data_IF_218357242105
#
_entry.id   IF_218357242105
#
_cell.length_a   1.000
_cell.length_b   1.000
_cell.length_c   1.000
_cell.angle_alpha   90.00
_cell.angle_beta   90.00
_cell.angle_gamma   90.00
#
_symmetry.space_group_name_H-M   'P 1'
#
loop_
_entity.id
_entity.type
_entity.pdbx_description
1 polymer ?
#
# COMPACT_ATOMS: atom_id res chain seq x y z
N UNK A 1 -10.75 2.72 -20.63
CA UNK A 1 -10.90 2.88 -19.00
C UNK A 1 -9.83 1.76 -18.64
N UNK A 2 -9.30 2.23 -17.83
CA UNK A 2 -8.32 1.85 -16.51
C UNK A 2 -8.33 1.60 -15.59
N UNK A 3 -8.65 0.37 -15.07
CA UNK A 3 -8.86 -0.03 -13.43
C UNK A 3 -7.29 -0.33 -12.78
N UNK A 4 -7.34 0.41 -11.56
CA UNK A 4 -6.34 0.14 -10.59
C UNK A 4 -6.52 -0.39 -9.61
N UNK A 5 -5.51 -1.30 -8.96
CA UNK A 5 -5.99 -1.80 -7.68
C UNK A 5 -4.87 -0.64 -7.15
N UNK A 6 -4.74 0.01 -6.26
CA UNK A 6 -4.26 -0.08 -4.89
C UNK A 6 -4.32 -0.97 -4.33
N UNK A 7 -3.28 -1.90 -3.68
CA UNK A 7 -3.15 -2.31 -2.18
C UNK A 7 -2.36 -2.55 -1.51
N UNK A 8 -2.49 -2.55 0.17
CA UNK A 8 -1.34 -2.33 0.58
C UNK A 8 -0.50 -3.42 0.90
N UNK A 9 0.37 -3.01 0.88
CA UNK A 9 1.96 -4.17 1.00
C UNK A 9 1.53 -5.82 2.35
N UNK A 10 2.05 -6.70 1.78
CA UNK A 10 1.83 -8.09 3.49
C UNK A 10 2.44 -6.90 4.63
N UNK A 11 2.14 -8.04 5.63
CA UNK A 11 2.83 -7.82 6.75
C UNK A 11 4.06 -7.82 6.64
N UNK A 12 4.42 -6.60 7.31
CA UNK A 12 5.66 -6.33 7.69
C UNK A 12 6.06 -6.49 9.41
N UNK A 13 7.25 -6.71 9.80
CA UNK A 13 7.99 -7.06 11.04
C UNK A 13 7.41 -6.18 11.91
N UNK A 14 8.01 -4.91 11.40
CA UNK A 14 6.99 -3.36 12.19
C UNK A 14 5.34 -3.44 12.08
N UNK A 15 4.60 -4.24 11.25
CA UNK A 15 3.35 -4.36 11.56
C UNK A 15 3.21 -5.22 12.43
N UNK A 16 3.67 -6.33 12.38
CA UNK A 16 3.56 -7.61 13.77
C UNK A 16 4.14 -6.76 15.22
N UNK A 17 4.74 -5.76 15.23
CA UNK A 17 5.33 -4.82 16.71
C UNK A 17 3.89 -4.19 16.77
N UNK A 18 3.46 -3.72 15.92
CA UNK A 18 2.81 -2.66 16.61
C UNK A 18 3.08 -1.02 16.36
N UNK A 19 4.46 -1.19 15.48
CA UNK A 19 5.66 0.07 14.99
C UNK A 19 5.16 1.04 14.04
N UNK A 20 4.90 2.09 13.53
CA UNK A 20 4.70 3.12 12.76
C UNK A 20 6.08 2.94 11.95
N UNK A 21 5.93 2.64 10.66
CA UNK A 21 6.86 2.67 9.99
C UNK A 21 7.21 3.85 9.15
N UNK A 22 6.31 4.49 8.51
CA UNK A 22 6.72 5.61 7.92
C UNK A 22 7.22 5.30 6.66
N UNK A 23 8.80 5.42 5.58
CA UNK A 23 9.51 5.90 4.95
C UNK A 23 11.04 4.22 5.32
N UNK A 24 10.79 4.44 7.00
CA UNK A 24 11.44 3.36 7.62
C UNK A 24 11.19 1.98 6.43
N UNK A 25 12.02 1.48 6.50
CA UNK A 25 11.90 0.02 5.51
C UNK A 25 12.25 -1.64 6.50
N UNK A 26 11.53 -1.66 6.94
CA UNK A 26 11.60 -3.18 7.62
C UNK A 26 10.99 -4.31 6.74
N UNK A 27 11.76 -5.39 6.55
CA UNK A 27 10.75 -6.61 5.78
C UNK A 27 9.44 -6.89 6.45
N UNK A 28 9.62 -7.88 5.13
CA UNK A 28 8.29 -8.74 5.36
C UNK A 28 8.32 -9.70 6.29
N UNK A 29 7.33 -9.98 7.48
CA UNK A 29 7.49 -11.07 7.74
C UNK A 29 7.32 -12.46 7.62
N UNK A 30 7.51 -13.41 8.21
CA UNK A 30 6.83 -14.98 7.25
C UNK A 30 5.41 -14.87 7.07
N UNK A 31 4.52 -14.01 7.87
CA UNK A 31 2.67 -13.86 7.70
C UNK A 31 2.67 -13.23 6.29
N UNK A 32 3.64 -12.24 6.53
CA UNK A 32 3.40 -11.26 5.11
C UNK A 32 3.74 -11.80 3.95
N UNK A 33 4.77 -12.74 3.80
CA UNK A 33 4.70 -13.67 2.71
C UNK A 33 3.83 -14.17 2.66
N UNK A 34 3.51 -15.12 3.08
CA UNK A 34 2.55 -15.92 3.05
C UNK A 34 0.87 -15.30 2.68
N UNK A 35 0.60 -13.97 3.19
CA UNK A 35 -0.25 -13.36 2.35
C UNK A 35 -0.08 -12.99 1.27
N UNK A 36 1.10 -12.78 0.54
CA UNK A 36 1.29 -12.44 -0.72
C UNK A 36 1.60 -13.62 -1.68
N UNK A 37 1.59 -14.70 -1.27
CA UNK A 37 1.23 -15.82 -2.01
C UNK A 37 -0.03 -16.16 -1.65
N UNK A 38 -1.33 -16.16 -0.55
CA UNK A 38 -2.18 -16.36 -1.04
C UNK A 38 -3.50 -15.16 -1.67
N UNK A 39 -2.75 -13.80 -1.65
CA UNK A 39 -3.15 -12.78 -2.62
C UNK A 39 -3.80 -12.41 -3.77
N UNK A 40 -1.67 -13.50 -4.60
CA UNK A 40 -1.74 -13.96 -5.97
C UNK A 40 -2.53 -14.85 -6.06
N UNK A 41 -2.97 -15.97 -5.61
CA UNK A 41 -3.97 -16.99 -5.78
C UNK A 41 -5.56 -16.55 -5.94
N UNK A 42 -6.23 -15.41 -5.39
CA UNK A 42 -6.95 -14.78 -5.53
C UNK A 42 -6.94 -13.44 -6.53
N UNK A 43 -5.75 -13.21 -7.25
CA UNK A 43 -5.79 -12.00 -7.80
C UNK A 43 -6.21 -12.37 -9.16
N UNK A 44 -7.15 -11.52 -9.34
CA UNK A 44 -7.17 -11.71 -11.24
C UNK A 44 -6.35 -11.68 -11.76
N UNK A 45 -7.15 -10.69 -13.42
CA UNK A 45 -5.63 -10.94 -14.40
C UNK A 45 -5.27 -9.65 -14.47
N UNK A 46 -3.81 -9.17 -14.56
CA UNK A 46 -3.52 -8.05 -14.42
C UNK A 46 -2.84 -7.50 -15.80
N UNK A 47 -2.86 -6.58 -16.04
CA UNK A 47 -1.45 -6.14 -17.55
C UNK A 47 0.23 -5.87 -17.18
N UNK A 48 -0.26 -5.30 -16.15
CA UNK A 48 1.11 -4.61 -15.73
C UNK A 48 0.72 -4.55 -14.20
N UNK A 49 1.49 -4.65 -13.15
CA UNK A 49 2.11 -4.86 -11.85
C UNK A 49 3.51 -3.43 -11.28
N UNK A 50 2.82 -2.12 -10.62
CA UNK A 50 3.73 -1.11 -10.22
C UNK A 50 3.62 -1.54 -8.89
N UNK A 51 5.05 -1.43 -7.46
CA UNK A 51 5.11 -1.01 -6.64
C UNK A 51 5.90 0.70 -6.13
N UNK A 52 5.30 0.49 -4.65
CA UNK A 52 6.43 1.35 -4.74
C UNK A 52 8.23 0.54 -4.17
N UNK A 53 8.88 1.66 -4.09
CA UNK A 53 10.63 1.28 -3.86
C UNK A 53 11.02 0.67 -2.48
N UNK A 54 10.22 0.61 -1.52
CA UNK A 54 10.37 0.20 -0.18
C UNK A 54 9.84 -1.27 0.33
N UNK A 55 11.04 -2.12 0.58
CA UNK A 55 11.20 -3.50 0.56
C UNK A 55 10.27 -4.21 0.78
N UNK A 56 9.02 -3.83 1.75
CA UNK A 56 7.66 -4.45 1.70
C UNK A 56 6.96 -4.65 0.92
N UNK A 57 6.76 -3.46 0.00
CA UNK A 57 5.89 -3.66 -1.07
C UNK A 57 6.35 -4.33 -2.26
N UNK A 58 7.64 -4.08 -3.07
CA UNK A 58 8.48 -4.79 -3.62
C UNK A 58 8.14 -6.17 -3.41
N UNK A 59 8.99 -6.62 -2.26
CA UNK A 59 8.76 -7.98 -2.10
C UNK A 59 6.89 -8.47 -2.32
N UNK A 60 5.98 -8.24 -1.79
CA UNK A 60 4.84 -8.34 -2.24
C UNK A 60 4.45 -8.23 -3.72
N UNK A 61 5.03 -7.28 -4.33
CA UNK A 61 4.95 -7.48 -5.66
C UNK A 61 5.45 -8.27 -6.53
N UNK A 62 6.45 -8.65 -6.16
CA UNK A 62 7.45 -9.72 -6.74
C UNK A 62 6.83 -11.24 -6.36
N UNK A 63 6.63 -11.24 -5.55
CA UNK A 63 5.93 -12.90 -4.81
C UNK A 63 4.58 -12.90 -5.91
N UNK A 64 3.50 -12.07 -5.73
CA UNK A 64 2.28 -11.69 -6.46
C UNK A 64 3.04 -12.16 -8.11
N UNK A 65 3.38 -11.19 -8.65
CA UNK A 65 4.02 -10.95 -9.76
C UNK A 65 4.64 -12.46 -10.59
N UNK A 66 5.49 -12.85 -9.84
CA UNK A 66 6.04 -14.51 -10.18
C UNK A 66 4.87 -15.65 -9.83
N UNK A 67 3.97 -15.40 -9.31
CA UNK A 67 3.00 -16.29 -9.58
C UNK A 67 1.55 -16.04 -9.96
N UNK A 68 1.60 -15.55 -10.43
CA UNK A 68 0.66 -14.43 -12.13
C UNK A 68 1.45 -14.83 -13.29
N UNK A 69 2.40 -14.35 -13.12
CA UNK A 69 3.30 -14.75 -15.10
C UNK A 69 3.32 -13.57 -15.07
N UNK A 70 3.09 -12.49 -14.46
CA UNK A 70 2.71 -10.98 -14.94
C UNK A 70 3.68 -10.20 -14.38
N UNK A 71 4.60 -9.58 -15.63
CA UNK A 71 6.09 -8.36 -14.75
C UNK A 71 6.56 -8.10 -15.89
N UNK A 72 7.87 -7.25 -16.37
CA UNK A 72 8.68 -7.09 -15.12
C UNK A 72 8.04 -6.22 -13.71
N UNK A 73 7.82 -5.74 -12.70
CA UNK A 73 7.46 -4.73 -11.57
C UNK A 73 8.16 -3.55 -12.05
N UNK A 74 7.07 -2.94 -12.20
CA UNK A 74 7.53 -1.25 -12.55
C UNK A 74 7.83 -0.90 -11.47
N UNK A 75 8.78 -0.25 -10.82
CA UNK A 75 9.10 0.10 -9.26
C UNK A 75 8.59 1.62 -9.53
N UNK A 76 7.82 2.82 -8.41
CA UNK A 76 7.78 4.08 -8.73
C UNK A 76 7.86 4.16 -7.29
N UNK A 77 8.90 4.98 -7.07
CA UNK A 77 9.01 5.83 -5.21
C UNK A 77 8.27 6.61 -5.19
N UNK A 78 7.44 7.45 -5.91
CA UNK A 78 6.34 8.24 -5.54
C UNK A 78 5.06 7.16 -4.51
N UNK A 79 4.69 6.04 -5.17
CA UNK A 79 3.80 4.96 -4.32
C UNK A 79 4.70 4.79 -2.81
N UNK A 80 5.43 5.21 -2.15
CA UNK A 80 5.96 5.18 -1.03
C UNK A 80 4.66 5.50 0.18
N UNK A 81 4.85 4.84 0.90
CA UNK A 81 4.24 5.40 2.36
C UNK A 81 4.68 6.77 2.83
N UNK A 82 3.86 7.27 3.59
CA UNK A 82 4.20 8.83 4.61
C UNK A 82 5.17 8.84 4.71
N UNK A 83 5.86 9.86 5.28
CA UNK A 83 6.92 10.28 6.39
C UNK A 83 6.35 10.16 7.66
N UNK A 84 6.39 9.18 8.46
CA UNK A 84 6.19 9.34 9.89
C UNK A 84 6.99 10.43 10.43
N UNK A 85 7.78 11.07 10.10
CA UNK A 85 8.98 11.82 10.62
C UNK A 85 9.39 11.21 11.77
N UNK A 86 9.27 12.10 13.34
CA UNK A 86 9.86 10.98 14.62
C UNK A 86 8.55 10.29 15.63
N UNK A 87 7.66 10.17 14.45
CA UNK A 87 6.75 9.12 15.13
C UNK A 87 7.61 7.81 14.26
N UNK A 88 8.35 7.40 13.60
CA UNK A 88 8.71 6.40 12.85
C UNK A 88 9.35 5.08 13.84
N UNK A 89 9.15 3.91 13.76
CA UNK A 89 9.50 3.27 14.86
C UNK A 89 9.35 2.89 15.95
N UNK A 90 8.48 3.67 16.39
CA UNK A 90 7.33 4.02 17.56
C UNK A 90 5.96 3.43 17.75
N UNK A 91 5.64 2.55 18.96
CA UNK A 91 4.98 2.27 19.11
C UNK A 91 3.34 3.05 19.50
N UNK A 92 1.81 3.14 19.11
CA UNK A 92 0.96 3.98 19.80
C UNK A 92 1.54 4.36 21.27
N UNK A 93 1.65 3.65 22.17
CA UNK A 93 1.59 3.66 23.69
C UNK A 93 3.12 4.69 23.36
N UNK A 94 4.28 4.05 23.07
CA UNK A 94 5.40 4.97 22.97
C UNK A 94 5.31 6.79 22.28
N UNK A 95 4.30 6.86 21.49
CA UNK A 95 4.14 8.31 21.00
C UNK A 95 3.53 8.68 21.92
N UNK A 96 2.55 8.08 22.23
CA UNK A 96 2.02 8.66 23.73
C UNK A 96 2.99 9.66 24.42
N UNK A 97 3.60 8.32 24.67
CA UNK A 97 3.98 8.95 26.33
C UNK A 97 5.54 9.84 25.48
N UNK A 98 6.07 9.87 24.65
CA UNK A 98 6.65 10.71 24.19
C UNK A 98 6.25 12.47 23.76
N UNK A 99 5.03 11.86 23.10
CA UNK A 99 4.06 13.06 22.58
C UNK A 99 2.63 13.13 23.07
N UNK A 100 1.96 13.58 24.34
CA UNK A 100 1.18 12.95 25.07
C UNK A 100 -0.09 13.75 24.35
N UNK A 101 -1.54 13.17 23.90
CA UNK A 101 -2.02 13.74 23.22
C UNK A 101 -2.01 14.01 22.08
N UNK A 102 -0.87 14.08 20.86
CA UNK A 102 -0.69 14.26 19.88
C UNK A 102 -1.09 13.54 18.83
N UNK A 103 -1.81 12.23 19.15
CA UNK A 103 -2.53 11.48 18.02
C UNK A 103 -3.77 11.94 18.21
N UNK A 104 -4.29 12.24 19.03
CA UNK A 104 -5.98 12.54 19.60
C UNK A 104 -5.98 14.01 19.17
N UNK A 105 -4.93 14.84 19.23
CA UNK A 105 -5.19 16.29 18.94
C UNK A 105 -4.60 16.30 17.24
N UNK A 106 -4.46 14.89 16.91
CA UNK A 106 -3.89 15.42 15.17
C UNK A 106 -2.83 15.75 15.08
N UNK A 107 -1.93 16.33 15.73
CA UNK A 107 -0.50 17.08 15.93
C UNK A 107 0.70 16.29 15.51
N UNK A 108 0.85 16.32 14.29
CA UNK A 108 2.18 15.90 13.63
C UNK A 108 3.44 15.95 13.77
N UNK A 109 4.50 15.38 14.15
CA UNK A 109 5.81 15.57 14.99
C UNK A 109 6.62 16.22 13.15
N UNK A 110 7.96 16.48 13.90
CA UNK A 110 8.70 17.08 12.91
C UNK A 110 8.93 15.80 12.16
N UNK A 111 9.12 16.30 11.06
CA UNK A 111 9.82 15.29 9.26
C UNK A 111 8.51 14.55 9.14
N UNK A 112 7.40 15.15 9.44
CA UNK A 112 6.00 14.51 9.20
C UNK A 112 5.55 14.71 7.76
N UNK A 113 5.25 13.95 6.77
CA UNK A 113 4.92 14.34 5.50
C UNK A 113 3.72 15.06 5.06
N UNK A 114 3.37 16.30 4.86
CA UNK A 114 1.89 17.12 4.91
C UNK A 114 1.11 16.16 3.94
N UNK A 115 -0.22 15.76 3.81
CA UNK A 115 -1.12 15.87 2.67
C UNK A 115 -1.22 16.17 1.55
N UNK A 116 -0.65 17.22 1.36
CA UNK A 116 -1.06 17.84 0.41
C UNK A 116 0.52 17.54 -0.65
N UNK A 117 1.70 17.16 0.19
CA UNK A 117 2.32 16.46 -0.57
C UNK A 117 2.76 14.93 -1.15
N UNK A 118 2.34 14.31 -0.14
CA UNK A 118 1.78 12.78 -0.41
C UNK A 118 0.83 12.81 -1.44
N UNK A 119 -0.04 13.62 -1.70
CA UNK A 119 -1.18 13.60 -2.64
C UNK A 119 -0.85 13.83 -4.11
N UNK A 120 0.15 15.24 -3.87
CA UNK A 120 0.99 15.66 -5.16
C UNK A 120 2.03 14.41 -6.16
N UNK A 121 2.97 13.77 -4.79
CA UNK A 121 3.42 12.88 -5.77
C UNK A 121 2.71 11.56 -5.90
N UNK A 122 1.77 11.38 -5.26
CA UNK A 122 1.30 10.08 -5.69
C UNK A 122 -0.10 10.46 -6.82
N UNK A 123 -0.81 11.55 -7.12
CA UNK A 123 -1.21 11.78 -8.37
C UNK A 123 -0.48 11.43 -9.50
N UNK A 124 0.78 11.74 -9.25
CA UNK A 124 2.04 11.96 -10.57
C UNK A 124 2.44 10.61 -10.67
N UNK A 125 2.04 10.03 -9.65
CA UNK A 125 2.10 8.15 -9.73
C UNK A 125 1.07 7.46 -10.88
N UNK A 126 -0.09 8.38 -10.19
CA UNK A 126 -1.24 7.93 -11.01
C UNK A 126 -0.89 8.10 -12.39
N UNK A 127 -0.98 9.35 -12.90
CA UNK A 127 -0.72 9.59 -13.84
C UNK A 127 0.38 8.67 -14.77
N UNK A 128 1.81 8.63 -14.26
CA UNK A 128 2.53 7.72 -14.80
C UNK A 128 2.01 6.20 -15.03
N UNK A 129 1.18 5.71 -14.17
CA UNK A 129 0.37 4.57 -14.35
C UNK A 129 -0.58 4.73 -15.84
N UNK A 130 -1.07 5.57 -15.86
CA UNK A 130 -2.11 5.34 -16.54
C UNK A 130 -1.65 5.86 -18.23
N UNK A 131 -0.63 6.67 -18.20
CA UNK A 131 0.63 6.70 -19.24
C UNK A 131 0.70 5.53 -19.79
N UNK A 132 1.61 4.71 -19.06
CA UNK A 132 2.04 3.40 -19.52
C UNK A 132 1.07 2.63 -19.99
N UNK A 133 0.21 2.62 -19.19
CA UNK A 133 -1.17 1.50 -19.40
C UNK A 133 -1.96 1.82 -20.88
N UNK A 134 -1.48 3.04 -21.46
CA UNK A 134 -2.02 3.42 -22.30
C UNK A 134 -3.83 4.00 -22.46
N UNK A 135 -3.91 4.30 -21.30
CA UNK A 135 -5.29 4.78 -20.93
C UNK A 135 -6.42 3.21 -20.80
N UNK A 136 -5.79 2.03 -20.69
CA UNK A 136 -6.61 1.13 -20.81
C UNK A 136 -6.28 0.17 -20.09
N UNK A 137 -6.92 -1.37 -19.61
CA UNK A 137 -6.50 -2.16 -19.16
C UNK A 137 -6.94 -2.39 -17.51
N UNK A 138 -5.83 -3.46 -16.71
CA UNK A 138 -5.97 -3.71 -15.22
C UNK A 138 -4.80 -3.24 -15.05
N UNK A 139 -4.37 -2.65 -13.48
CA UNK A 139 -3.32 -2.60 -13.33
C UNK A 139 -3.44 -3.06 -11.94
N UNK A 140 -2.14 -3.80 -11.44
CA UNK A 140 -2.10 -3.84 -9.77
C UNK A 140 -0.64 -2.33 -9.44
N UNK A 141 -1.01 -1.94 -8.06
CA UNK A 141 -0.11 -1.13 -7.28
C UNK A 141 -0.21 -1.76 -6.04
N UNK A 142 1.12 -1.84 -5.78
CA UNK A 142 1.63 -2.34 -4.19
C UNK A 142 1.99 -1.20 -3.67
N UNK A 143 1.32 -0.46 -2.88
CA UNK A 143 1.63 0.40 -2.02
C UNK A 143 1.29 0.30 -0.34
N UNK A 144 0.77 1.49 0.44
CA UNK A 144 0.74 1.58 1.59
C UNK A 144 -0.33 1.84 2.11
N UNK A 145 -0.82 2.19 3.61
CA UNK A 145 -1.98 2.47 4.01
C UNK A 145 -2.30 3.64 4.00
N UNK A 146 -1.22 4.81 4.10
CA UNK A 146 -1.44 5.70 4.12
C UNK A 146 -1.71 6.44 2.76
N UNK A 147 -0.93 5.75 2.03
CA UNK A 147 -1.66 6.76 0.51
C UNK A 147 -2.93 5.96 0.12
N UNK A 148 -3.32 5.02 0.50
CA UNK A 148 -4.65 4.83 0.03
C UNK A 148 -5.64 5.57 1.19
N UNK A 149 -4.93 5.83 2.03
CA UNK A 149 -6.52 7.12 2.86
C UNK A 149 -6.28 8.42 2.69
N UNK A 150 -5.19 8.78 1.87
CA UNK A 150 -5.10 10.39 1.45
C UNK A 150 -5.92 10.59 0.31
N UNK A 151 -5.78 9.08 -0.74
CA UNK A 151 -6.67 9.61 -1.91
C UNK A 151 -8.09 9.12 -1.18
N UNK A 152 -8.75 8.45 -0.74
CA UNK A 152 -9.86 7.86 -0.09
C UNK A 152 -9.91 9.81 0.48
N UNK A 153 -9.46 10.00 1.36
CA UNK A 153 -9.82 10.95 2.40
C UNK A 153 -9.98 12.54 1.33
N UNK A 154 -9.42 12.49 -0.15
CA UNK A 154 -9.16 13.49 -1.11
C UNK A 154 -10.91 13.20 -1.89
N UNK A 155 -11.17 11.94 -1.79
CA UNK A 155 -12.84 11.84 -2.51
C UNK A 155 -13.55 11.96 -1.06
N UNK A 156 -13.46 12.42 0.16
CA UNK A 156 -14.11 12.60 0.92
C UNK A 156 -14.72 11.53 1.81
N UNK A 157 -13.99 10.50 1.27
CA UNK A 157 -14.28 9.20 2.33
C UNK A 157 -14.08 9.25 3.75
N UNK A 158 -14.40 8.52 4.66
CA UNK A 158 -13.93 8.43 6.16
C UNK A 158 -13.29 7.14 6.33
N UNK A 159 -12.02 7.25 6.67
CA UNK A 159 -11.25 6.18 6.75
C UNK A 159 -11.48 4.66 7.81
N UNK A 160 -11.95 3.90 7.05
CA UNK A 160 -12.13 2.24 7.88
C UNK A 160 -10.40 1.83 8.21
N UNK A 161 -9.69 1.02 8.73
CA UNK A 161 -8.84 0.63 8.66
C UNK A 161 -8.49 -1.03 7.72
N UNK A 162 -7.59 -0.08 7.00
CA UNK A 162 -7.15 -1.13 5.84
C UNK A 162 -6.09 -2.55 6.01
N UNK A 163 -6.31 -3.48 5.80
CA UNK A 163 -5.75 -4.61 6.40
C UNK A 163 -4.14 -5.06 5.33
N UNK A 164 -3.51 -5.78 5.51
CA UNK A 164 -1.93 -6.18 4.78
C UNK A 164 -3.01 -6.80 4.19
N UNK A 165 -2.75 -6.48 2.26
CA UNK A 165 -3.43 -6.98 1.41
C UNK A 165 -5.03 -6.97 1.36
N UNK A 166 -5.33 -5.77 2.24
CA UNK A 166 -6.27 -4.81 1.11
C UNK A 166 -5.85 -3.81 0.30
N UNK A 167 -7.30 -3.63 -0.82
CA UNK A 167 -6.78 -2.52 -1.74
C UNK A 167 -8.25 -1.62 -1.46
N UNK A 168 -7.85 -1.00 -2.59
CA UNK A 168 -8.74 -0.12 -3.27
C UNK A 168 -9.05 0.00 -4.53
N UNK A 169 -9.99 -0.17 -5.41
CA UNK A 169 -10.14 -0.14 -6.61
C UNK A 169 -10.09 1.66 -7.43
N UNK A 170 -9.61 2.04 -7.87
CA UNK A 170 -9.57 3.22 -8.82
C UNK A 170 -9.97 3.24 -10.31
N UNK A 171 -10.99 3.90 -10.86
CA UNK A 171 -11.38 3.87 -12.19
C UNK A 171 -11.05 5.22 -12.71
N UNK A 172 -10.34 5.03 -13.69
CA UNK A 172 -10.20 6.34 -14.78
C UNK A 172 -11.07 6.25 -16.06
N UNK A 173 -11.76 7.08 -15.87
CA UNK A 173 -13.11 7.26 -17.51
C UNK A 173 -12.86 7.71 -18.87
N UNK A 174 -11.10 7.92 -18.61
CA UNK A 174 -10.78 8.95 -19.84
C UNK A 174 -10.19 10.16 -19.58
N UNK A 175 -11.03 10.88 -18.61
CA UNK A 175 -11.30 12.36 -18.00
C UNK A 175 -10.80 12.29 -16.88
N UNK A 176 -11.11 11.97 -15.68
CA UNK A 176 -10.77 11.48 -13.98
C UNK A 176 -10.57 10.36 -13.36
N UNK A 177 -10.24 10.03 -12.09
CA UNK A 177 -10.15 9.40 -11.47
C UNK A 177 -11.29 8.98 -10.86
N UNK A 178 -11.92 7.87 -10.46
CA UNK A 178 -13.39 7.59 -9.22
C UNK A 178 -12.53 6.22 -8.40
N UNK A 179 -13.19 6.76 -7.23
CA UNK A 179 -13.32 5.35 -6.36
C UNK A 179 -14.21 4.54 -6.21
N UNK A 180 -13.49 3.39 -6.81
CA UNK A 180 -14.23 2.17 -6.91
C UNK A 180 -14.16 1.63 -5.39
N UNK A 181 -14.79 0.04 -5.44
CA UNK A 181 -14.48 -0.61 -3.85
C UNK A 181 -13.67 -0.98 -3.61
N UNK A 182 -13.66 -1.41 -2.42
CA UNK A 182 -12.25 -2.10 -0.85
C UNK A 182 -12.47 -3.34 -1.31
N UNK A 183 -11.36 -4.11 -1.35
CA UNK A 183 -11.26 -5.10 -1.15
C UNK A 183 -9.95 -5.98 -0.73
N UNK A 184 -10.08 -7.08 -0.16
CA UNK A 184 -9.22 -7.74 0.74
C UNK A 184 -9.01 -9.35 -0.61
N UNK A 185 -7.38 -8.76 -0.69
CA UNK A 185 -6.82 -9.78 -1.45
C UNK A 185 -6.31 -11.05 -0.87
N UNK A 186 -5.92 -11.40 0.55
CA UNK A 186 -5.57 -12.65 1.32
C UNK A 186 -6.94 -12.05 2.51
N UNK A 187 -7.18 -13.65 3.06
CA UNK A 187 -7.60 -12.85 4.11
C UNK A 187 -7.05 -12.91 5.62
N UNK A 188 -7.74 -12.33 6.92
CA UNK A 188 -6.73 -11.89 7.49
C UNK A 188 -6.06 -12.64 8.66
N UNK A 189 -6.40 -14.00 8.48
CA UNK A 189 -5.81 -14.93 8.58
C UNK A 189 -5.40 -16.35 7.98
N UNK A 190 -4.10 -15.82 7.27
CA UNK A 190 -3.72 -16.81 6.24
C UNK A 190 -2.62 -17.59 7.20
N UNK A 191 -3.44 -19.18 7.42
CA UNK A 191 -2.44 -20.21 7.66
C UNK A 191 -0.82 -19.74 7.08
N UNK A 192 0.42 -19.94 7.64
CA UNK A 192 1.10 -20.38 7.11
C UNK A 192 1.64 -21.70 6.96
N UNK A 193 1.54 -21.75 5.38
CA UNK A 193 1.78 -23.49 5.10
C UNK A 193 3.38 -23.58 4.16
N UNK A 194 4.43 -23.93 4.80
CA UNK A 194 5.15 -24.09 4.59
C UNK A 194 5.56 -25.01 3.20
N UNK A 195 4.86 -25.26 2.74
CA UNK A 195 5.12 -26.40 1.11
C UNK A 195 4.42 -25.07 0.57
N UNK A 196 4.39 -23.73 0.60
CA UNK A 196 4.28 -22.59 -0.53
C UNK A 196 5.43 -21.57 -0.37
N UNK A 197 6.48 -22.06 0.30
CA UNK A 197 8.14 -21.75 0.77
C UNK A 197 9.14 -22.06 -0.24
N UNK A 198 8.88 -22.98 -1.28
CA UNK A 198 9.83 -23.70 -1.70
C UNK A 198 9.99 -23.51 -3.24
#
# INVERSE_FOLDING_TARGET
MLDLLLARHGQSEWNAAGRWQGQADPPLSERGRAQAHAAARQAGAFDAIFASDLGRALDTSMIISSAIGVGPVIVDPRLKERDAGEFSGLTRDEIEARFPGALAARRWPAGWEPDEVLLRRVWAALDGILEHAGGSGTVLAVTHGGVIYSIEGHHGETHARIGNLGGRWLHHDGAMWHLGERIELAPENVSIDLDDMV
#
